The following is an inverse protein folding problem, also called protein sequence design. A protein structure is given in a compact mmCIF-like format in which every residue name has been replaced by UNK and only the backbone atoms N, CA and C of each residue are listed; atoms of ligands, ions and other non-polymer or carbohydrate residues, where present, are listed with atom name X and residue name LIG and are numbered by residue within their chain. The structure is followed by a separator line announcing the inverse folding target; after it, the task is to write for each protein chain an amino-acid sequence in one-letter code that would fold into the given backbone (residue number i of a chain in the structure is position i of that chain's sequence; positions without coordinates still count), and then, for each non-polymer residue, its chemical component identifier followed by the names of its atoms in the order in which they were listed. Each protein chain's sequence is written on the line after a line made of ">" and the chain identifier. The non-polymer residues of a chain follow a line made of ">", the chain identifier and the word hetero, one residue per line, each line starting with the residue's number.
data_IF_209240470322
#
_entry.id   IF_209240470322
#
_cell.length_a   1.000
_cell.length_b   1.000
_cell.length_c   1.000
_cell.angle_alpha   90.00
_cell.angle_beta   90.00
_cell.angle_gamma   90.00
#
_symmetry.space_group_name_H-M   'P 1'
#
loop_
_entity.id
_entity.type
_entity.pdbx_description
1 polymer ?
#
# COMPACT_ATOMS: atom_id res chain seq x y z
N UNK A 1 16.56 -51.22 8.39
CA UNK A 1 17.19 -50.82 9.94
C UNK A 1 16.57 -49.01 10.88
N UNK A 2 15.82 -49.24 11.45
CA UNK A 2 15.14 -48.66 11.89
C UNK A 2 16.27 -47.92 13.03
N UNK A 3 15.87 -46.71 13.18
CA UNK A 3 16.26 -45.51 14.27
C UNK A 3 16.36 -44.01 13.55
N UNK A 4 15.57 -43.55 13.79
CA UNK A 4 15.02 -41.98 14.22
C UNK A 4 14.08 -41.98 14.99
N UNK A 5 13.76 -42.45 16.60
CA UNK A 5 13.05 -43.00 17.73
C UNK A 5 12.19 -41.50 17.75
N UNK A 6 11.18 -41.97 18.19
CA UNK A 6 10.01 -40.67 18.24
C UNK A 6 10.29 -40.20 19.44
N UNK A 7 10.44 -38.60 19.31
CA UNK A 7 10.58 -37.82 20.45
C UNK A 7 8.90 -37.03 20.51
N UNK A 8 8.08 -37.73 21.39
CA UNK A 8 6.86 -37.82 21.26
C UNK A 8 6.65 -36.10 22.62
N UNK A 9 7.22 -34.66 22.09
CA UNK A 9 6.76 -34.02 22.51
C UNK A 9 4.66 -33.59 23.25
N UNK A 10 4.96 -33.89 24.53
CA UNK A 10 3.43 -33.55 25.12
C UNK A 10 2.69 -32.34 24.49
N UNK A 11 1.74 -32.80 22.82
CA UNK A 11 1.15 -31.59 22.34
C UNK A 11 0.45 -31.28 22.88
N UNK A 12 0.60 -30.00 23.64
CA UNK A 12 -0.61 -28.84 24.01
C UNK A 12 -1.56 -28.67 23.08
N UNK A 13 -3.09 -30.24 23.64
CA UNK A 13 -4.10 -29.61 22.72
C UNK A 13 -4.72 -29.03 23.47
N UNK A 14 -4.80 -27.76 23.28
CA UNK A 14 -5.65 -26.32 23.34
C UNK A 14 -7.08 -27.10 22.65
N UNK A 15 -7.76 -27.87 23.84
CA UNK A 15 -8.69 -27.92 23.21
C UNK A 15 -10.10 -26.89 23.64
N UNK A 16 -11.01 -26.31 22.25
CA UNK A 16 -11.25 -25.21 21.88
C UNK A 16 -12.72 -24.86 22.90
N UNK A 17 -13.27 -25.69 23.69
CA UNK A 17 -14.23 -25.34 24.90
C UNK A 17 -13.60 -24.63 26.13
N UNK A 18 -12.03 -25.02 26.41
CA UNK A 18 -11.60 -24.69 27.07
C UNK A 18 -10.87 -22.57 26.86
N UNK A 19 -11.16 -22.64 26.30
CA UNK A 19 -10.63 -20.86 25.30
C UNK A 19 -11.64 -19.98 25.41
N UNK A 20 -13.24 -20.30 25.80
CA UNK A 20 -13.89 -19.44 25.32
C UNK A 20 -14.25 -18.22 26.34
N UNK A 21 -13.94 -18.48 28.27
CA UNK A 21 -13.78 -17.69 28.28
C UNK A 21 -12.29 -16.96 28.68
N UNK A 22 -11.55 -16.96 28.34
CA UNK A 22 -10.40 -16.42 27.66
C UNK A 22 -9.99 -15.83 26.60
N UNK A 23 -11.51 -15.86 25.21
CA UNK A 23 -11.62 -15.44 24.45
C UNK A 23 -12.36 -14.27 24.76
N UNK A 24 -13.54 -14.76 25.46
CA UNK A 24 -14.42 -13.60 26.07
C UNK A 24 -13.85 -12.49 27.00
N UNK A 25 -13.17 -12.73 27.56
CA UNK A 25 -11.69 -11.71 28.61
C UNK A 25 -10.91 -11.39 27.07
N UNK A 26 -10.22 -11.45 26.79
CA UNK A 26 -9.92 -10.92 25.23
C UNK A 26 -10.94 -9.95 24.53
N UNK A 27 -11.41 -10.16 23.77
CA UNK A 27 -12.65 -9.18 23.43
C UNK A 27 -13.35 -8.33 24.06
N UNK A 28 -13.59 -8.42 25.54
CA UNK A 28 -13.95 -7.29 26.17
C UNK A 28 -12.50 -6.29 26.68
N UNK A 29 -11.96 -6.37 26.91
CA UNK A 29 -10.37 -5.98 26.99
C UNK A 29 -10.10 -5.33 25.94
N UNK A 30 -10.06 -6.34 24.74
CA UNK A 30 -9.66 -5.20 23.48
C UNK A 30 -10.84 -3.86 22.97
N UNK A 31 -12.19 -4.61 23.32
CA UNK A 31 -13.05 -3.33 22.69
C UNK A 31 -12.73 -2.58 24.04
N UNK A 32 -12.80 -2.62 24.75
CA UNK A 32 -12.44 -1.63 26.08
C UNK A 32 -11.36 -0.74 25.63
N UNK A 33 -10.06 -1.09 25.14
CA UNK A 33 -8.91 -0.45 24.55
C UNK A 33 -9.35 0.34 23.58
N UNK A 34 -10.20 0.03 22.51
CA UNK A 34 -10.86 0.33 20.98
C UNK A 34 -11.64 1.45 21.35
N UNK A 35 -12.24 1.62 22.44
CA UNK A 35 -13.85 2.54 22.40
C UNK A 35 -14.30 3.27 23.89
N UNK A 36 -14.19 4.88 24.21
CA UNK A 36 -14.96 4.79 24.62
C UNK A 36 -16.60 4.64 24.83
N UNK A 37 -17.44 3.45 24.17
CA UNK A 37 -18.51 3.04 23.63
C UNK A 37 -18.73 2.07 25.04
N UNK A 38 -17.88 1.45 25.77
CA UNK A 38 -17.74 0.83 26.60
C UNK A 38 -18.19 1.70 28.06
N UNK A 39 -17.59 2.77 28.10
CA UNK A 39 -17.98 3.43 29.40
C UNK A 39 -19.38 3.70 29.13
N UNK A 40 -20.05 4.15 28.25
CA UNK A 40 -21.40 4.47 28.04
C UNK A 40 -22.39 3.24 28.16
N UNK A 41 -22.12 2.16 27.66
CA UNK A 41 -23.10 0.77 27.67
C UNK A 41 -22.20 -0.26 28.27
N UNK A 42 -22.51 -0.89 29.62
CA UNK A 42 -21.77 -2.08 30.04
C UNK A 42 -22.62 -3.00 29.24
N UNK A 43 -23.88 -3.04 29.07
CA UNK A 43 -24.91 -4.25 28.83
C UNK A 43 -24.59 -4.49 26.48
N UNK A 44 -24.10 -3.66 25.99
CA UNK A 44 -23.69 -3.72 24.59
C UNK A 44 -22.47 -4.83 24.65
N UNK A 45 -21.63 -3.97 25.67
CA UNK A 45 -20.34 -4.41 25.82
C UNK A 45 -20.47 -5.74 25.97
N UNK A 46 -20.86 -6.17 26.68
CA UNK A 46 -21.80 -7.90 27.19
C UNK A 46 -22.19 -8.62 26.26
N UNK A 47 -23.00 -7.98 25.79
CA UNK A 47 -23.55 -8.65 24.26
C UNK A 47 -22.64 -8.39 23.09
N UNK A 48 -21.66 -7.79 22.90
CA UNK A 48 -20.51 -8.07 21.54
C UNK A 48 -19.47 -9.41 22.34
N UNK A 49 -19.63 -9.21 23.42
CA UNK A 49 -18.32 -10.40 24.14
C UNK A 49 -19.22 -11.50 23.81
N UNK A 50 -19.91 -11.44 23.87
CA UNK A 50 -20.75 -12.85 24.10
C UNK A 50 -21.16 -13.92 22.69
N UNK A 51 -21.91 -12.60 22.05
CA UNK A 51 -21.58 -12.84 20.26
C UNK A 51 -20.60 -12.97 19.84
N UNK A 52 -19.62 -12.31 19.83
CA UNK A 52 -18.32 -12.75 18.99
C UNK A 52 -17.68 -13.98 19.51
N UNK A 53 -17.72 -14.44 21.13
CA UNK A 53 -17.03 -15.12 21.72
C UNK A 53 -17.55 -16.73 20.82
N UNK A 54 -18.70 -16.53 20.73
CA UNK A 54 -19.47 -17.94 20.28
C UNK A 54 -19.52 -17.91 18.80
N UNK A 55 -19.61 -16.82 17.94
CA UNK A 55 -19.06 -16.44 16.92
C UNK A 55 -18.08 -17.17 16.02
N UNK A 56 -16.89 -16.51 16.72
CA UNK A 56 -15.54 -16.94 16.85
C UNK A 56 -15.04 -18.29 16.80
N UNK A 57 -15.81 -19.16 17.19
CA UNK A 57 -15.36 -20.88 17.82
C UNK A 57 -13.53 -21.11 17.93
N UNK A 58 -13.33 -20.63 18.74
CA UNK A 58 -11.77 -20.26 19.18
C UNK A 58 -11.06 -19.32 18.42
N UNK A 59 -11.30 -18.73 17.54
CA UNK A 59 -10.45 -17.77 16.73
C UNK A 59 -10.09 -16.84 16.70
N UNK A 60 -8.94 -16.39 17.67
CA UNK A 60 -8.70 -14.99 18.21
C UNK A 60 -8.79 -13.97 16.91
N UNK A 61 -7.82 -14.34 15.96
CA UNK A 61 -7.83 -13.31 14.83
C UNK A 61 -9.24 -13.11 13.75
N UNK A 62 -10.24 -13.74 14.10
CA UNK A 62 -11.67 -13.65 13.70
C UNK A 62 -12.13 -12.40 14.69
N UNK A 63 -12.32 -13.01 15.88
CA UNK A 63 -12.73 -11.84 16.93
C UNK A 63 -11.91 -10.86 16.61
N UNK A 64 -10.89 -10.49 16.83
CA UNK A 64 -9.87 -9.48 16.60
C UNK A 64 -10.28 -8.37 15.26
N UNK A 65 -10.08 -9.30 14.45
CA UNK A 65 -10.97 -8.32 13.23
C UNK A 65 -12.40 -8.35 13.00
N UNK A 66 -13.17 -8.52 13.84
CA UNK A 66 -14.94 -8.22 13.87
C UNK A 66 -14.88 -7.03 15.36
N UNK A 67 -13.71 -6.75 16.07
CA UNK A 67 -13.47 -6.07 16.89
C UNK A 67 -13.24 -4.68 16.04
N UNK A 68 -12.33 -4.65 15.10
CA UNK A 68 -11.77 -3.91 14.12
C UNK A 68 -13.26 -3.12 13.42
N UNK A 69 -13.96 -4.09 12.71
CA UNK A 69 -15.50 -3.87 11.99
C UNK A 69 -16.18 -3.28 13.35
N UNK A 70 -16.60 -3.16 14.32
CA UNK A 70 -17.38 -2.70 15.31
C UNK A 70 -16.69 -1.20 15.59
N UNK A 71 -15.53 -1.45 15.51
CA UNK A 71 -14.28 0.23 16.67
C UNK A 71 -13.51 0.03 15.44
N UNK A 72 -13.74 0.88 14.69
CA UNK A 72 -12.28 1.28 13.92
C UNK A 72 -11.86 2.45 13.96
N UNK A 73 -10.59 2.02 13.96
CA UNK A 73 -9.61 3.25 15.04
C UNK A 73 -8.94 4.47 13.55
N UNK A 74 -9.49 3.91 12.78
CA UNK A 74 -8.82 4.89 11.65
C UNK A 74 -9.78 4.98 10.23
N UNK A 75 -10.99 5.08 10.56
CA UNK A 75 -12.26 4.50 9.47
C UNK A 75 -12.87 5.55 10.39
N UNK A 76 -14.16 5.76 9.51
CA UNK A 76 -15.73 6.20 9.95
C UNK A 76 -16.51 5.85 11.17
N UNK A 77 -16.67 5.75 12.32
CA UNK A 77 -17.63 4.81 13.22
C UNK A 77 -18.48 4.55 12.54
N UNK A 78 -18.84 3.46 12.73
CA UNK A 78 -20.30 2.44 12.11
C UNK A 78 -21.48 2.77 12.84
N UNK A 79 -22.56 3.67 12.77
CA UNK A 79 -23.97 3.87 13.47
C UNK A 79 -24.25 2.44 14.37
N UNK A 80 -25.20 2.78 15.04
CA UNK A 80 -25.75 1.58 15.88
C UNK A 80 -26.49 0.47 14.90
N UNK A 81 -27.61 1.34 13.78
CA UNK A 81 -27.96 0.49 12.73
C UNK A 81 -26.69 -0.63 12.36
N UNK A 82 -25.87 0.23 11.72
CA UNK A 82 -24.81 -0.82 10.99
C UNK A 82 -24.06 -1.93 12.27
N UNK A 83 -24.18 -1.50 13.78
CA UNK A 83 -23.55 -2.33 14.48
C UNK A 83 -24.75 -3.13 15.01
N UNK A 84 -25.59 -3.18 14.91
CA UNK A 84 -26.89 -4.21 14.83
C UNK A 84 -27.06 -5.55 13.81
N UNK A 85 -26.80 -4.64 12.52
CA UNK A 85 -27.10 -5.88 11.58
C UNK A 85 -25.94 -6.49 11.40
N UNK A 86 -24.97 -6.27 12.19
CA UNK A 86 -23.17 -7.01 11.97
C UNK A 86 -23.90 -7.93 13.27
N UNK A 87 -24.00 -7.72 14.35
CA UNK A 87 -24.65 -8.59 15.24
C UNK A 87 -25.34 -9.60 15.10
N UNK A 88 -26.71 -9.31 14.12
CA UNK A 88 -27.56 -10.28 14.18
C UNK A 88 -27.17 -11.09 12.43
N UNK A 89 -26.10 -10.57 11.86
CA UNK A 89 -25.53 -12.08 10.71
C UNK A 89 -24.23 -11.07 10.35
N UNK A 90 -23.75 -12.04 11.69
CA UNK A 90 -22.10 -12.66 11.62
C UNK A 90 -21.50 -12.79 10.35
N UNK A 91 -20.46 -12.18 10.03
CA UNK A 91 -19.89 -13.09 9.11
C UNK A 91 -19.04 -14.55 9.29
N UNK A 92 -19.50 -16.03 8.59
CA UNK A 92 -19.28 -16.96 9.26
C UNK A 92 -17.93 -17.35 8.56
N UNK A 93 -17.04 -16.61 7.93
CA UNK A 93 -15.69 -17.08 7.65
C UNK A 93 -14.65 -15.96 7.76
N UNK A 94 -13.30 -16.10 7.76
CA UNK A 94 -12.38 -14.97 8.11
C UNK A 94 -12.13 -14.78 6.08
N UNK A 95 -12.50 -14.95 5.35
CA UNK A 95 -12.93 -14.75 4.22
C UNK A 95 -13.91 -13.15 4.09
N UNK A 96 -14.90 -13.70 4.65
CA UNK A 96 -16.34 -13.17 4.68
C UNK A 96 -15.80 -11.34 5.44
N UNK A 97 -15.20 -11.48 6.95
CA UNK A 97 -14.29 -10.62 7.71
C UNK A 97 -13.65 -9.69 6.75
N UNK A 98 -12.06 -10.45 5.61
CA UNK A 98 -11.80 -9.93 4.94
C UNK A 98 -12.74 -8.83 4.08
N UNK A 99 -13.23 -9.32 3.40
CA UNK A 99 -14.31 -8.29 2.41
C UNK A 99 -14.92 -7.52 3.28
N UNK A 100 -15.40 -7.70 4.17
CA UNK A 100 -16.10 -6.28 5.10
C UNK A 100 -15.30 -4.83 5.41
N UNK A 101 -14.10 -5.70 5.92
CA UNK A 101 -12.75 -4.90 6.59
C UNK A 101 -12.69 -4.18 5.12
N UNK A 102 -12.42 -4.47 4.04
CA UNK A 102 -11.79 -4.00 2.14
C UNK A 102 -12.93 -3.36 2.16
N UNK A 103 -14.15 -3.64 1.86
CA UNK A 103 -15.31 -2.81 1.65
C UNK A 103 -15.59 -1.39 2.35
N UNK A 104 -14.71 -0.66 3.66
CA UNK A 104 -14.73 0.34 4.16
C UNK A 104 -13.39 1.07 3.65
N UNK A 105 -12.87 0.37 3.00
CA UNK A 105 -11.53 0.96 2.55
C UNK A 105 -11.82 2.16 1.30
N UNK A 106 -11.57 3.11 1.62
CA UNK A 106 -12.10 4.61 0.27
C UNK A 106 -10.77 4.54 -0.70
N UNK A 107 -9.74 4.61 -0.73
CA UNK A 107 -8.29 4.69 -1.47
C UNK A 107 -8.40 3.15 -2.35
N UNK A 108 -8.73 2.35 -2.97
CA UNK A 108 -8.77 0.84 -3.13
C UNK A 108 -7.63 1.03 -4.56
N UNK A 109 -7.19 1.90 -4.90
CA UNK A 109 -6.34 2.13 -5.95
C UNK A 109 -4.85 1.70 -4.96
N UNK A 110 -4.59 2.43 -4.37
CA UNK A 110 -3.23 2.45 -3.44
C UNK A 110 -3.28 1.58 -2.78
N UNK A 111 -4.80 1.12 -1.87
CA UNK A 111 -4.47 0.00 -0.91
C UNK A 111 -4.09 -1.38 -1.68
N UNK A 112 -5.01 -1.45 -3.07
CA UNK A 112 -4.05 -2.22 -3.54
C UNK A 112 -3.13 -2.49 -4.42
N UNK A 113 -2.00 -1.23 -4.29
CA UNK A 113 -1.16 -1.36 -4.92
C UNK A 113 -0.24 -1.72 -3.63
N UNK A 114 -0.59 -1.42 -2.40
CA UNK A 114 0.03 -1.25 -1.10
C UNK A 114 0.02 -3.06 -0.65
N UNK A 115 -1.18 -3.88 -1.01
CA UNK A 115 -1.76 -5.08 -0.51
C UNK A 115 -0.08 -5.96 -2.37
N UNK A 116 -0.38 -5.69 -3.20
CA UNK A 116 0.70 -5.95 -4.39
C UNK A 116 1.98 -5.60 -3.80
N UNK A 117 2.35 -4.51 -3.42
CA UNK A 117 3.61 -4.29 -3.06
C UNK A 117 4.72 -5.55 -1.69
N UNK A 118 3.48 -5.61 -0.47
CA UNK A 118 4.13 -6.38 0.22
C UNK A 118 3.97 -7.54 0.20
N UNK A 119 2.65 -8.08 -1.03
CA UNK A 119 3.25 -9.23 -1.16
C UNK A 119 4.15 -9.83 -2.04
N UNK A 120 4.72 -9.16 -3.11
CA UNK A 120 5.57 -9.98 -4.16
C UNK A 120 7.25 -9.51 -3.79
N UNK A 121 6.91 -8.76 -2.64
CA UNK A 121 8.59 -7.79 -1.74
C UNK A 121 9.39 -8.97 -1.74
N UNK A 122 10.77 -8.92 -2.12
CA UNK A 122 11.71 -10.09 -1.82
C UNK A 122 12.30 -10.31 -0.49
N UNK A 123 11.82 -9.14 0.70
CA UNK A 123 12.48 -8.63 1.80
C UNK A 123 10.83 -8.00 2.19
N UNK A 124 10.64 -7.93 3.44
CA UNK A 124 9.59 -6.97 4.20
C UNK A 124 10.32 -5.60 3.61
N UNK A 125 9.16 -4.63 3.78
CA UNK A 125 9.84 -3.25 2.97
C UNK A 125 9.42 -2.59 4.57
N UNK A 126 10.10 -1.59 4.48
CA UNK A 126 9.88 -0.39 5.80
C UNK A 126 8.97 0.27 5.18
N UNK A 127 7.89 1.05 6.39
CA UNK A 127 7.42 1.99 6.37
C UNK A 127 7.68 3.06 5.22
N UNK A 128 8.53 3.61 5.33
CA UNK A 128 10.05 4.75 4.35
C UNK A 128 9.77 4.36 2.64
N UNK A 129 9.56 3.05 2.61
CA UNK A 129 10.21 2.34 1.56
C UNK A 129 9.46 2.08 1.10
N UNK A 130 7.78 1.57 1.34
CA UNK A 130 6.45 1.92 0.85
C UNK A 130 6.15 2.93 0.67
N UNK A 131 6.08 4.24 1.86
CA UNK A 131 5.84 5.46 0.93
C UNK A 131 6.56 5.81 -0.30
N UNK A 132 7.30 5.71 -0.80
CA UNK A 132 8.54 6.00 -1.62
C UNK A 132 8.05 5.60 -2.79
N UNK A 133 7.71 4.34 -2.51
CA UNK A 133 6.99 2.91 -3.94
C UNK A 133 5.66 3.37 -4.21
N UNK A 134 4.27 4.02 -3.20
CA UNK A 134 3.49 4.48 -3.43
C UNK A 134 3.58 6.21 -4.45
N UNK A 135 4.38 6.63 -4.23
CA UNK A 135 4.61 8.02 -4.67
C UNK A 135 4.62 7.94 -6.40
N UNK A 136 5.22 6.45 -6.79
CA UNK A 136 5.12 6.04 -8.06
C UNK A 136 4.41 5.72 -9.02
N UNK A 137 4.02 6.60 -9.96
CA UNK A 137 3.47 5.54 -10.98
C UNK A 137 3.93 4.52 -12.10
N UNK A 138 3.35 3.60 -11.99
CA UNK A 138 4.33 2.55 -13.06
C UNK A 138 4.26 3.07 -14.61
N UNK A 139 5.41 3.37 -15.15
CA UNK A 139 5.71 3.62 -15.97
C UNK A 139 5.56 5.17 -16.90
N UNK A 140 5.15 5.82 -15.82
CA UNK A 140 5.08 7.14 -15.88
C UNK A 140 6.81 7.48 -15.23
N UNK A 141 7.40 8.76 -15.73
CA UNK A 141 8.63 9.74 -15.28
C UNK A 141 8.29 10.44 -14.11
N UNK A 142 8.24 10.80 -12.90
CA UNK A 142 7.96 11.76 -11.94
C UNK A 142 6.98 10.89 -10.54
N UNK A 143 7.35 11.63 -9.49
CA UNK A 143 6.55 11.07 -8.16
C UNK A 143 5.26 11.87 -8.27
N UNK A 144 3.88 11.31 -8.37
CA UNK A 144 3.04 11.83 -7.92
C UNK A 144 3.78 12.70 -6.18
N UNK A 145 2.98 13.80 -6.21
CA UNK A 145 3.09 14.56 -4.64
C UNK A 145 1.85 13.82 -3.87
N UNK A 146 2.07 12.85 -3.25
CA UNK A 146 1.51 12.51 -2.05
C UNK A 146 1.70 13.59 -1.26
N UNK A 147 1.11 14.62 -1.00
CA UNK A 147 0.95 15.46 0.23
C UNK A 147 0.58 15.20 1.72
N UNK A 148 1.33 14.07 2.01
CA UNK A 148 0.74 13.27 3.08
C UNK A 148 0.84 14.49 4.36
N UNK A 149 -0.52 15.05 4.21
CA UNK A 149 -0.80 15.83 5.48
C UNK A 149 -0.83 15.28 6.92
N UNK A 150 -1.14 14.02 6.75
CA UNK A 150 -1.14 12.89 8.00
C UNK A 150 0.55 12.31 7.91
N UNK A 151 0.53 11.70 9.19
CA UNK A 151 1.89 10.68 9.29
C UNK A 151 1.80 9.43 8.53
N UNK A 152 3.29 9.26 7.83
CA UNK A 152 3.41 7.88 6.79
C UNK A 152 2.67 6.79 7.45
N UNK A 153 3.06 6.67 8.96
CA UNK A 153 1.79 5.43 9.59
C UNK A 153 0.79 5.74 9.52
N UNK A 154 0.00 6.93 9.65
CA UNK A 154 -1.77 7.32 9.11
C UNK A 154 -2.09 6.72 8.36
N UNK A 155 -1.54 7.31 7.61
CA UNK A 155 -1.64 6.60 5.65
C UNK A 155 -1.61 5.56 5.72
N UNK A 156 -0.51 4.43 6.20
CA UNK A 156 -1.11 3.05 6.24
C UNK A 156 -1.87 2.13 6.63
N UNK A 157 -2.45 2.79 7.80
CA UNK A 157 -3.22 2.28 8.79
C UNK A 157 -4.83 2.74 7.78
N UNK A 158 -5.09 3.46 7.09
CA UNK A 158 -6.04 3.94 6.40
C UNK A 158 -6.29 3.32 5.11
N UNK A 159 -4.83 3.35 4.65
CA UNK A 159 -4.90 2.37 3.24
C UNK A 159 -5.44 0.66 3.39
N UNK A 160 -4.84 -0.08 4.80
CA UNK A 160 -4.70 -1.17 4.55
C UNK A 160 -4.88 -2.29 6.43
N UNK A 161 -4.39 -0.77 6.84
CA UNK A 161 -4.54 -1.28 8.54
C UNK A 161 -4.97 -2.42 9.24
N UNK A 162 -6.20 -2.87 8.97
CA UNK A 162 -6.58 -3.87 9.54
C UNK A 162 -5.87 -5.19 8.98
N UNK A 163 -5.59 -5.68 8.33
CA UNK A 163 -4.95 -6.51 7.47
C UNK A 163 -3.21 -6.62 7.36
N UNK A 164 -2.58 -5.33 8.03
CA UNK A 164 -1.43 -5.12 8.20
C UNK A 164 -0.84 -4.90 9.56
N UNK A 165 0.24 -5.30 9.58
CA UNK A 165 0.59 -4.73 11.18
C UNK A 165 1.92 -4.11 10.96
N UNK A 166 2.87 -3.26 11.69
CA UNK A 166 4.26 -2.85 11.58
C UNK A 166 5.28 -3.36 12.72
N UNK A 167 6.14 -4.61 12.66
CA UNK A 167 6.64 -4.92 13.36
C UNK A 167 7.83 -4.16 13.62
N UNK A 168 7.79 -3.87 15.66
CA UNK A 168 8.57 -3.05 15.91
C UNK A 168 9.95 -3.12 16.12
N UNK A 169 10.34 -3.83 16.18
CA UNK A 169 12.38 -4.26 15.83
C UNK A 169 12.91 -3.80 14.72
N UNK A 170 12.15 -3.94 13.28
CA UNK A 170 12.94 -3.34 12.20
C UNK A 170 11.64 -2.31 11.03
N UNK A 171 11.04 -1.84 11.86
CA UNK A 171 9.57 -0.90 11.29
C UNK A 171 9.26 -1.54 9.96
N UNK A 172 9.49 -2.62 10.07
CA UNK A 172 8.60 -3.36 8.68
C UNK A 172 7.62 -3.91 8.80
N UNK A 173 6.48 -3.77 7.37
CA UNK A 173 4.89 -3.92 7.10
C UNK A 173 4.84 -5.28 6.94
N UNK A 174 3.93 -6.02 7.48
CA UNK A 174 3.34 -7.74 7.07
C UNK A 174 2.30 -7.93 6.94
N UNK A 175 1.29 -8.29 6.53
CA UNK A 175 0.11 -8.92 6.78
C UNK A 175 -0.33 -9.55 8.41
N UNK A 176 -1.08 -9.49 8.99
CA UNK A 176 -1.82 -10.16 10.09
C UNK A 176 -1.89 -11.38 10.33
N UNK A 177 -1.81 -12.01 9.03
CA UNK A 177 -1.80 -13.42 8.83
C UNK A 177 -1.54 -13.64 7.78
N UNK A 178 -0.86 -15.04 7.53
CA UNK A 178 -0.75 -15.74 6.11
C UNK A 178 -2.24 -15.92 5.40
N UNK A 179 -3.34 -16.32 5.95
CA UNK A 179 -4.57 -15.99 5.37
C UNK A 179 -4.86 -14.57 4.31
N UNK A 180 -4.73 -13.44 5.23
CA UNK A 180 -5.13 -12.57 4.22
C UNK A 180 -4.57 -11.89 3.10
N UNK A 181 -3.29 -12.62 3.05
CA UNK A 181 -2.22 -12.62 1.73
C UNK A 181 -3.05 -13.78 1.17
N UNK A 182 -3.28 -14.73 1.28
CA UNK A 182 -3.87 -15.77 0.69
C UNK A 182 -5.29 -15.42 0.17
N UNK A 183 -5.83 -14.77 1.04
CA UNK A 183 -7.00 -13.96 0.16
C UNK A 183 -7.16 -13.05 -0.98
N UNK A 184 -6.47 -12.37 -0.70
CA UNK A 184 -6.09 -10.99 -1.41
C UNK A 184 -5.65 -12.04 -3.44
N UNK A 185 -4.83 -13.81 -2.79
CA UNK A 185 -4.36 -14.14 -4.14
C UNK A 185 -4.84 -14.61 -4.68
N UNK A 186 -6.69 -14.70 -4.18
CA UNK A 186 -7.45 -16.02 -4.85
C UNK A 186 -7.99 -15.28 -6.40
N UNK A 187 -7.44 -16.05 -7.30
CA UNK A 187 -7.99 -15.37 -8.85
C UNK A 187 -9.66 -16.12 -8.78
N UNK A 188 -10.43 -15.12 -9.16
CA UNK A 188 -11.77 -15.72 -9.92
C UNK A 188 -12.91 -15.09 -8.80
N UNK A 189 -12.19 -14.85 -7.75
CA UNK A 189 -12.90 -14.14 -6.87
C UNK A 189 -13.47 -12.44 -7.15
N UNK A 190 -14.84 -12.19 -6.86
CA UNK A 190 -15.19 -10.32 -7.26
C UNK A 190 -14.76 -9.77 -6.36
N UNK A 191 -13.43 -9.84 -5.19
CA UNK A 191 -12.70 -9.07 -4.59
C UNK A 191 -12.39 -7.71 -5.63
N UNK A 192 -12.49 -6.39 -5.19
CA UNK A 192 -11.96 -5.56 -5.89
C UNK A 192 -10.55 -4.94 -5.53
N UNK A 193 -9.94 -5.79 -4.71
CA UNK A 193 -8.59 -5.95 -4.10
C UNK A 193 -7.76 -7.08 -4.72
N UNK A 194 -8.48 -8.21 -5.64
CA UNK A 194 -7.98 -9.69 -5.66
C UNK A 194 -6.74 -9.14 -6.90
N UNK A 195 -5.96 -9.97 -6.95
CA UNK A 195 -4.58 -9.95 -7.75
C UNK A 195 -3.82 -11.45 -7.72
N UNK A 196 -3.15 -10.99 -9.50
CA UNK A 196 -2.61 -12.73 -9.40
C UNK A 196 -1.27 -12.11 -9.48
N UNK A 197 -0.29 -13.48 -8.81
CA UNK A 197 1.23 -12.80 -8.45
C UNK A 197 1.88 -12.29 -9.46
N UNK A 198 1.73 -12.39 -11.13
CA UNK A 198 2.14 -12.10 -12.14
C UNK A 198 1.91 -10.28 -12.55
N UNK A 199 0.74 -10.52 -12.07
CA UNK A 199 0.13 -9.16 -12.23
C UNK A 199 0.46 -8.04 -11.06
N UNK A 200 1.02 -8.30 -9.38
CA UNK A 200 1.73 -7.42 -8.56
C UNK A 200 3.26 -7.97 -8.60
N UNK A 201 3.84 -8.52 -9.59
CA UNK A 201 5.23 -8.20 -9.81
C UNK A 201 5.58 -7.36 -10.85
N UNK A 202 4.65 -7.12 -12.00
CA UNK A 202 4.23 -6.58 -12.93
C UNK A 202 4.44 -4.95 -12.18
N UNK A 203 3.18 -4.65 -11.27
CA UNK A 203 3.21 -3.78 -10.48
C UNK A 203 4.55 -3.04 -10.15
N UNK A 204 5.04 -4.30 -9.48
CA UNK A 204 6.36 -3.59 -8.49
C UNK A 204 7.45 -3.86 -9.34
N UNK A 205 7.92 -4.32 -10.53
CA UNK A 205 8.46 -4.45 -11.85
C UNK A 205 8.71 -2.96 -12.36
N UNK A 206 6.92 -2.46 -12.36
CA UNK A 206 7.06 -1.45 -12.89
C UNK A 206 7.56 0.21 -11.96
N UNK A 207 7.28 -0.04 -10.60
CA UNK A 207 7.67 1.23 -9.83
C UNK A 207 8.93 0.90 -9.61
N UNK A 208 9.61 -0.10 -9.80
CA UNK A 208 10.85 0.12 -9.34
C UNK A 208 11.75 0.36 -10.85
N UNK A 209 11.25 0.02 -11.56
CA UNK A 209 11.65 0.43 -12.92
C UNK A 209 11.55 2.30 -13.41
N UNK A 210 10.27 2.43 -13.31
CA UNK A 210 10.08 4.70 -12.85
C UNK A 210 11.12 5.02 -11.90
N UNK A 211 11.22 4.13 -10.57
CA UNK A 211 11.75 5.01 -9.29
C UNK A 211 13.39 5.17 -9.85
N UNK A 212 13.64 4.27 -10.61
CA UNK A 212 15.24 4.29 -10.54
C UNK A 212 15.73 5.28 -11.82
N UNK A 213 14.78 4.82 -12.77
CA UNK A 213 14.69 6.39 -13.89
C UNK A 213 14.33 7.84 -13.51
N UNK A 214 13.97 7.56 -11.88
CA UNK A 214 14.05 9.23 -11.44
C UNK A 214 14.80 9.98 -11.61
N UNK A 215 14.68 11.92 -12.10
CA UNK A 215 15.63 12.78 -12.64
C UNK A 215 16.76 12.61 -11.69
N UNK A 216 16.13 12.79 -10.11
CA UNK A 216 17.54 12.88 -9.07
C UNK A 216 18.54 11.37 -9.10
N UNK A 217 18.34 10.50 -9.95
CA UNK A 217 19.08 9.48 -9.99
C UNK A 217 19.82 9.39 -11.33
N UNK A 218 19.27 10.46 -12.25
CA UNK A 218 19.72 10.64 -13.83
C UNK A 218 21.17 11.02 -14.58
N UNK A 219 21.88 11.90 -13.07
CA UNK A 219 23.02 12.62 -13.20
C UNK A 219 22.59 13.92 -13.97
N UNK A 220 21.62 14.11 -14.30
CA UNK A 220 20.98 15.48 -15.53
C UNK A 220 20.41 16.16 -14.31
N UNK A 221 20.96 17.31 -13.92
CA UNK A 221 20.57 18.39 -12.97
C UNK A 221 19.09 19.15 -13.77
N UNK A 222 18.03 18.90 -13.74
CA UNK A 222 16.89 19.35 -13.95
C UNK A 222 16.49 19.90 -13.13
N UNK A 223 15.98 20.94 -13.02
CA UNK A 223 15.43 21.59 -11.97
C UNK A 223 13.94 21.45 -12.07
N UNK A 224 13.03 21.01 -10.87
CA UNK A 224 11.63 20.81 -11.09
C UNK A 224 10.90 21.75 -12.06
N UNK A 225 10.07 21.69 -12.74
CA UNK A 225 9.81 22.22 -13.65
C UNK A 225 8.40 21.16 -13.54
N UNK A 226 7.32 22.21 -12.66
CA UNK A 226 5.75 21.63 -12.36
C UNK A 226 4.92 21.94 -13.84
N UNK A 227 4.61 21.19 -14.64
CA UNK A 227 3.95 21.10 -16.05
C UNK A 227 2.54 22.21 -15.63
N UNK A 228 2.46 23.47 -15.68
CA UNK A 228 1.85 24.25 -15.58
C UNK A 228 0.05 24.23 -16.08
N UNK A 229 -0.51 22.90 -15.48
CA UNK A 229 -2.04 22.59 -16.27
C UNK A 229 -2.91 23.57 -15.81
N UNK A 230 -2.63 24.74 -16.41
CA UNK A 230 -4.15 26.17 -15.80
C UNK A 230 -5.61 25.37 -15.25
N UNK A 231 -5.70 24.62 -14.73
CA UNK A 231 -7.35 24.60 -13.55
C UNK A 231 -7.68 26.05 -13.17
N UNK A 232 -8.02 26.97 -13.78
CA UNK A 232 -8.83 28.12 -13.24
C UNK A 232 -10.52 27.86 -13.23
N UNK A 233 -10.75 27.70 -11.56
CA UNK A 233 -11.81 27.32 -11.02
C UNK A 233 -12.13 29.02 -9.99
N UNK A 234 -13.25 28.99 -10.42
CA UNK A 234 -14.14 30.60 -9.73
C UNK A 234 -14.22 30.25 -8.68
N UNK A 235 -13.94 31.54 -7.66
CA UNK A 235 -14.22 31.37 -6.07
C UNK A 235 -15.63 31.32 -5.90
N UNK A 236 -16.48 31.51 -6.54
CA UNK A 236 -17.83 31.47 -6.56
C UNK A 236 -18.48 29.75 -6.35
N UNK A 237 -17.97 28.97 -6.99
CA UNK A 237 -17.93 27.67 -6.88
C UNK A 237 -17.24 26.63 -5.68
N UNK A 238 -16.47 27.69 -5.27
CA UNK A 238 -15.67 26.76 -3.98
C UNK A 238 -16.31 27.06 -3.09
N UNK A 239 -16.86 28.30 -2.44
CA UNK A 239 -17.60 28.84 -1.33
C UNK A 239 -19.24 28.12 -1.06
N UNK A 240 -19.54 27.50 -2.59
CA UNK A 240 -20.82 26.85 -2.27
C UNK A 240 -20.91 25.90 -1.67
N UNK A 241 -19.86 25.02 -2.31
CA UNK A 241 -19.73 23.47 -2.47
C UNK A 241 -19.01 22.86 -0.44
N UNK A 242 -18.00 24.03 -0.48
CA UNK A 242 -17.12 23.01 0.59
C UNK A 242 -17.39 23.32 1.88
N UNK A 243 -18.16 24.79 2.46
CA UNK A 243 -18.04 26.06 3.59
C UNK A 243 -19.62 24.97 4.44
N UNK A 244 -20.41 24.46 3.83
CA UNK A 244 -21.56 23.60 4.51
C UNK A 244 -21.80 21.65 4.31
N UNK A 245 -20.86 21.63 4.01
CA UNK A 245 -21.16 20.17 3.52
C UNK A 245 -20.46 19.23 4.31
N UNK A 246 -18.95 19.68 4.84
CA UNK A 246 -17.82 18.72 4.98
C UNK A 246 -17.03 18.92 6.42
N UNK A 247 -17.50 20.01 7.06
CA UNK A 247 -16.69 20.28 8.15
C UNK A 247 -17.16 20.19 9.52
N UNK A 248 -16.79 19.71 11.10
CA UNK A 248 -17.47 19.73 12.21
C UNK A 248 -17.13 21.10 12.51
N UNK A 249 -18.34 21.44 13.74
CA UNK A 249 -18.34 22.44 13.87
C UNK A 249 -17.01 23.30 15.24
N UNK A 250 -16.52 22.62 15.58
CA UNK A 250 -14.99 23.78 16.61
C UNK A 250 -14.63 23.89 15.59
N UNK A 251 -13.56 23.66 14.05
CA UNK A 251 -13.29 24.31 13.14
C UNK A 251 -13.78 25.29 12.80
N UNK A 252 -15.13 26.03 12.55
CA UNK A 252 -15.69 26.99 11.71
C UNK A 252 -15.18 28.24 12.09
N UNK A 253 -15.28 28.44 13.85
CA UNK A 253 -14.88 29.44 14.17
C UNK A 253 -13.93 30.54 14.04
N UNK A 254 -12.64 29.57 13.97
CA UNK A 254 -10.86 30.20 13.67
C UNK A 254 -10.85 30.54 12.20
N UNK A 255 -11.27 29.54 11.35
CA UNK A 255 -11.43 29.67 9.80
C UNK A 255 -11.97 30.89 9.36
N UNK A 256 -13.46 31.34 10.12
CA UNK A 256 -14.25 32.43 9.40
C UNK A 256 -13.75 33.24 9.71
N UNK A 257 -12.80 33.33 11.33
CA UNK A 257 -12.09 34.44 11.57
C UNK A 257 -10.55 34.89 10.78
N UNK A 258 -9.85 34.21 9.84
CA UNK A 258 -8.89 34.34 8.67
C UNK A 258 -9.53 34.46 7.30
N UNK A 259 -10.70 33.72 7.28
CA UNK A 259 -11.28 34.14 5.77
C UNK A 259 -12.61 35.23 5.87
N UNK A 260 -12.38 36.04 7.17
CA UNK A 260 -13.25 37.54 7.05
C UNK A 260 -12.31 38.54 7.41
N UNK A 261 -10.81 38.02 7.51
CA UNK A 261 -9.31 38.60 7.40
C UNK A 261 -8.82 39.02 6.19
N UNK A 262 -9.33 38.10 5.69
CA UNK A 262 -8.61 38.07 3.47
C UNK A 262 -9.86 38.92 3.03
N UNK A 263 -11.20 39.31 3.49
CA UNK A 263 -11.86 39.49 2.77
C UNK A 263 -12.18 40.90 2.66
N UNK A 264 -11.09 41.91 3.54
CA UNK A 264 -11.34 43.35 3.63
C UNK A 264 -10.12 43.76 2.80
N UNK A 265 -9.00 43.35 2.27
CA UNK A 265 -7.97 43.44 1.04
C UNK A 265 -8.15 43.26 -0.18
N UNK A 266 -9.23 43.53 -1.01
CA UNK A 266 -9.14 43.77 -2.28
C UNK A 266 -8.26 42.27 -3.14
N UNK A 267 -9.09 41.28 -3.25
CA UNK A 267 -9.03 40.25 -4.64
C UNK A 267 -7.32 40.27 -4.91
N UNK A 268 -6.68 40.07 -4.34
CA UNK A 268 -5.52 38.83 -4.32
C UNK A 268 -5.91 36.90 -4.71
N UNK A 269 -5.60 37.00 -5.69
CA UNK A 269 -5.69 35.37 -6.48
C UNK A 269 -4.73 34.92 -5.64
N UNK A 270 -5.47 33.68 -4.55
CA UNK A 270 -4.86 32.89 -4.01
C UNK A 270 -4.17 31.96 -4.62
N UNK A 271 -3.00 32.14 -4.48
CA UNK A 271 -1.89 31.24 -5.94
C UNK A 271 -1.67 29.74 -4.75
N UNK A 272 -3.06 29.03 -5.46
CA UNK A 272 -2.87 27.55 -4.73
C UNK A 272 -1.45 26.52 -4.99
N UNK A 273 -0.44 27.44 -6.18
CA UNK A 273 0.11 26.63 -6.46
C UNK A 273 1.55 26.85 -6.01
N UNK A 274 1.77 28.55 -4.99
CA UNK A 274 2.72 28.92 -4.11
C UNK A 274 2.36 27.52 -2.85
N UNK A 275 1.43 27.59 -2.68
CA UNK A 275 0.62 26.85 -1.02
C UNK A 275 1.22 25.45 -1.03
N UNK A 276 0.78 25.09 -2.29
CA UNK A 276 1.41 23.79 -2.67
C UNK A 276 2.64 23.71 -2.90
N UNK A 277 3.71 24.91 -3.24
CA UNK A 277 4.82 24.04 -3.22
C UNK A 277 5.42 24.82 -1.90
N UNK A 278 4.83 25.26 -1.19
CA UNK A 278 5.45 25.64 0.36
C UNK A 278 5.11 24.30 1.01
N UNK A 279 3.85 23.85 0.90
CA UNK A 279 3.44 22.23 1.89
C UNK A 279 4.35 21.26 1.67
N UNK A 280 4.79 21.52 0.38
CA UNK A 280 5.59 20.90 -0.11
C UNK A 280 6.98 20.02 0.44
N UNK A 281 7.98 21.95 0.74
CA UNK A 281 8.48 22.34 0.83
C UNK A 281 8.96 21.85 2.59
N UNK A 282 7.76 22.05 3.23
CA UNK A 282 7.75 21.79 4.76
C UNK A 282 7.33 20.64 4.96
N UNK A 283 6.66 19.81 4.38
CA UNK A 283 6.35 18.23 4.79
C UNK A 283 7.57 17.56 4.22
N UNK A 284 8.94 17.67 3.51
CA UNK A 284 10.09 16.98 3.32
C UNK A 284 11.08 17.13 4.13
N UNK A 285 11.16 16.22 4.88
CA UNK A 285 12.13 15.54 5.80
C UNK A 285 13.37 15.47 4.29
N UNK A 286 14.82 15.51 4.71
CA UNK A 286 15.40 15.63 3.58
C UNK A 286 15.15 14.10 2.66
N UNK A 287 15.31 13.78 1.43
CA UNK A 287 15.15 13.03 0.55
C UNK A 287 15.29 11.48 0.77
N UNK A 288 14.71 11.35 1.70
CA UNK A 288 15.35 9.57 2.41
C UNK A 288 14.93 8.57 1.17
N UNK A 289 16.10 8.89 0.00
CA UNK A 289 15.57 7.54 -0.63
C UNK A 289 15.30 6.07 -0.20
N UNK A 290 14.58 6.02 0.36
CA UNK A 290 14.78 4.52 1.00
C UNK A 290 14.62 3.16 0.52
N UNK A 291 13.67 3.47 -0.82
CA UNK A 291 13.28 2.58 -2.02
C UNK A 291 14.19 2.22 -2.79
N UNK A 292 15.14 3.29 -2.66
CA UNK A 292 16.24 3.15 -3.80
C UNK A 292 17.38 1.94 -3.53
N UNK A 293 17.65 1.70 -2.40
CA UNK A 293 18.75 0.07 -2.31
C UNK A 293 17.85 -1.41 -2.96
N UNK A 294 16.59 -1.01 -2.06
CA UNK A 294 15.46 -2.38 -2.67
C UNK A 294 15.46 -2.34 -4.59
N UNK A 295 15.43 -1.24 -5.09
CA UNK A 295 14.95 -1.16 -6.06
C UNK A 295 16.33 -1.48 -6.92
N UNK A 296 17.46 -1.12 -6.75
CA UNK A 296 18.62 -1.56 -7.10
C UNK A 296 18.85 -2.75 -7.31
N UNK A 297 18.80 -3.60 -6.38
CA UNK A 297 19.06 -5.13 -5.92
C UNK A 297 17.79 -5.67 -6.99
N UNK A 298 16.61 -5.38 -7.21
CA UNK A 298 15.59 -6.22 -6.93
C UNK A 298 14.92 -6.07 -7.94
N UNK A 299 14.58 -4.88 -9.04
CA UNK A 299 14.02 -4.40 -9.93
C UNK A 299 14.32 -5.48 -11.13
N UNK A 300 14.99 -6.14 -11.27
CA UNK A 300 15.39 -7.15 -12.41
C UNK A 300 14.23 -8.49 -12.09
N UNK A 301 14.44 -8.87 -10.71
CA UNK A 301 13.20 -9.49 -10.39
C UNK A 301 12.18 -9.70 -10.67
N UNK A 302 11.67 -8.52 -10.71
CA UNK A 302 10.36 -8.24 -10.49
C UNK A 302 9.94 -8.11 -12.22
N UNK A 303 10.54 -7.78 -12.87
CA UNK A 303 10.28 -7.91 -14.33
C UNK A 303 10.34 -8.78 -15.55
N UNK A 304 10.30 -9.74 -14.59
CA UNK A 304 10.38 -11.24 -15.15
C UNK A 304 9.40 -11.42 -15.95
N UNK A 305 7.82 -10.79 -15.50
CA UNK A 305 6.52 -11.34 -15.85
C UNK A 305 6.50 -10.13 -17.11
N UNK A 306 6.86 -8.80 -17.10
CA UNK A 306 6.94 -7.63 -17.91
C UNK A 306 7.04 -8.23 -19.27
N UNK A 307 6.32 -8.37 -20.05
CA UNK A 307 6.33 -8.77 -21.74
C UNK A 307 6.52 -7.16 -22.12
N UNK A 308 8.03 -7.36 -22.82
CA UNK A 308 8.33 -6.06 -23.91
C UNK A 308 7.18 -6.34 -24.50
N UNK A 309 6.66 -5.18 -24.33
CA UNK A 309 5.97 -4.02 -25.68
C UNK A 309 6.40 -2.85 -26.20
N UNK A 310 4.71 -2.21 -27.01
CA UNK A 310 5.78 -0.89 -27.47
C UNK A 310 5.25 0.10 -26.16
N UNK A 311 5.31 -0.67 -24.94
CA UNK A 311 4.27 0.65 -23.66
C UNK A 311 5.38 1.53 -23.27
N UNK A 312 4.91 2.41 -22.50
CA UNK A 312 6.03 3.06 -21.82
C UNK A 312 6.94 2.31 -20.73
N UNK A 313 6.84 1.37 -19.74
CA UNK A 313 7.16 1.13 -19.13
C UNK A 313 8.02 -0.23 -19.54
N UNK A 314 8.42 -0.18 -20.53
CA UNK A 314 9.46 -0.81 -22.13
C UNK A 314 10.55 -0.10 -21.51
N UNK A 315 10.17 0.72 -22.75
CA UNK A 315 11.18 2.33 -22.69
C UNK A 315 11.89 2.25 -21.35
N UNK A 316 11.52 2.80 -19.99
CA UNK A 316 12.15 3.25 -19.09
C UNK A 316 13.01 1.43 -18.65
N UNK A 317 12.34 0.69 -18.57
CA UNK A 317 13.14 -1.03 -18.63
C UNK A 317 14.25 -1.04 -19.36
N UNK A 318 14.23 -0.79 -20.60
CA UNK A 318 15.61 -0.76 -21.99
C UNK A 318 16.59 0.26 -21.26
N UNK A 319 15.93 1.61 -21.12
CA UNK A 319 16.59 2.33 -20.56
C UNK A 319 17.88 2.18 -19.39
N UNK A 320 17.32 1.57 -18.73
CA UNK A 320 17.93 0.46 -17.33
C UNK A 320 19.12 -0.62 -17.85
N UNK A 321 18.65 -1.34 -18.89
CA UNK A 321 19.64 -1.92 -19.60
C UNK A 321 20.66 -1.33 -20.57
N UNK A 322 20.17 -0.52 -21.47
CA UNK A 322 21.24 0.54 -22.04
C UNK A 322 22.21 0.94 -21.28
N UNK A 323 21.97 1.99 -20.30
CA UNK A 323 22.53 2.83 -19.45
C UNK A 323 22.32 2.46 -17.86
N UNK A 324 23.79 1.36 -17.55
CA UNK A 324 22.90 0.98 -16.16
C UNK A 324 23.46 1.81 -15.04
N UNK A 325 24.19 2.61 -15.36
CA UNK A 325 24.54 3.53 -14.30
C UNK A 325 25.13 3.37 -13.04
N UNK A 326 24.83 2.94 -12.34
CA UNK A 326 25.34 2.50 -10.97
C UNK A 326 24.84 1.32 -10.59
N UNK A 327 23.40 0.60 -11.02
CA UNK A 327 23.39 -1.04 -11.33
C UNK A 327 24.24 -2.25 -11.52
N UNK A 328 23.90 -2.71 -10.82
CA UNK A 328 25.07 -3.87 -10.89
C UNK A 328 23.68 -5.26 -11.44
N UNK A 329 24.55 -5.61 -12.66
CA UNK A 329 23.91 -6.77 -13.18
C UNK A 329 24.57 -8.76 -12.77
N UNK A 330 23.95 -9.31 -12.70
CA UNK A 330 24.08 -10.40 -12.35
C UNK A 330 25.31 -11.13 -13.28
N UNK A 331 25.53 -10.86 -14.88
CA UNK A 331 26.34 -11.30 -15.24
C UNK A 331 27.32 -10.03 -15.57
N UNK A 332 27.22 -8.98 -15.51
CA UNK A 332 28.25 -8.02 -15.32
C UNK A 332 28.47 -7.18 -16.84
N UNK A 333 29.68 -7.26 -17.58
CA UNK A 333 29.56 -7.38 -18.92
C UNK A 333 29.44 -8.39 -20.15
N UNK A 334 29.34 -9.36 -19.53
CA UNK A 334 29.74 -10.57 -20.45
C UNK A 334 28.08 -11.12 -21.03
N UNK A 335 27.58 -10.63 -22.51
CA UNK A 335 26.74 -11.45 -23.25
C UNK A 335 26.36 -13.00 -23.02
N UNK A 336 27.18 -13.57 -23.45
CA UNK A 336 27.02 -14.94 -23.02
C UNK A 336 26.23 -15.33 -21.59
N UNK A 337 26.99 -14.82 -20.94
CA UNK A 337 26.80 -14.95 -19.31
C UNK A 337 24.74 -14.30 -19.16
N UNK A 338 25.10 -13.39 -19.88
CA UNK A 338 23.67 -12.75 -20.18
C UNK A 338 22.50 -13.57 -20.27
N UNK A 339 22.81 -14.50 -21.65
CA UNK A 339 21.76 -14.76 -22.26
C UNK A 339 21.62 -16.44 -21.24
N UNK A 340 22.80 -17.14 -20.74
CA UNK A 340 22.72 -17.92 -20.22
C UNK A 340 21.79 -17.94 -19.05
N UNK A 341 22.32 -17.25 -18.07
CA UNK A 341 21.12 -15.99 -17.10
C UNK A 341 19.89 -15.89 -17.47
N UNK A 342 19.39 -15.35 -18.26
CA UNK A 342 18.07 -15.19 -19.10
C UNK A 342 17.43 -16.81 -19.17
N UNK A 343 18.16 -17.70 -19.61
CA UNK A 343 17.55 -18.75 -19.82
C UNK A 343 17.48 -19.81 -18.59
N UNK A 344 17.90 -19.79 -17.41
CA UNK A 344 18.48 -20.53 -16.56
C UNK A 344 17.33 -19.61 -15.56
N UNK A 345 16.84 -18.57 -15.42
CA UNK A 345 16.01 -17.61 -14.91
C UNK A 345 14.68 -17.99 -15.68
N UNK A 346 14.84 -18.08 -16.70
CA UNK A 346 13.31 -17.95 -17.58
C UNK A 346 12.68 -16.59 -17.65
N UNK A 347 13.45 -15.98 -17.82
CA UNK A 347 13.29 -14.21 -17.89
C UNK A 347 13.19 -13.52 -18.97
N UNK A 348 12.01 -13.97 -19.75
CA UNK A 348 11.76 -13.30 -21.33
C UNK A 348 12.27 -12.21 -21.75
N UNK A 349 11.79 -11.16 -21.07
CA UNK A 349 12.67 -9.94 -21.18
C UNK A 349 13.97 -9.78 -21.72
N UNK A 350 14.79 -10.42 -20.58
CA UNK A 350 16.24 -10.02 -20.96
C UNK A 350 16.74 -11.12 -21.80
N UNK A 351 15.95 -12.58 -22.07
CA UNK A 351 16.16 -13.36 -23.09
C UNK A 351 16.07 -12.47 -24.59
N UNK A 352 14.98 -11.87 -24.86
CA UNK A 352 14.47 -11.09 -25.76
C UNK A 352 15.44 -9.88 -26.39
N UNK A 353 16.11 -9.24 -25.17
CA UNK A 353 16.93 -8.27 -25.66
C UNK A 353 18.00 -9.22 -25.57
N UNK A 354 18.67 -9.93 -25.48
CA UNK A 354 20.04 -10.36 -25.57
C UNK A 354 19.63 -11.19 -26.66
N UNK A 355 18.71 -11.91 -26.88
CA UNK A 355 18.81 -11.92 -28.22
C UNK A 355 19.13 -11.13 -29.78
N UNK A 356 18.30 -9.56 -29.53
CA UNK A 356 18.25 -8.99 -30.54
C UNK A 356 19.88 -8.14 -30.43
N UNK A 357 20.25 -7.85 -29.39
CA UNK A 357 21.65 -7.49 -29.41
C UNK A 357 22.86 -8.30 -29.64
N UNK A 358 22.82 -9.83 -29.65
CA UNK A 358 23.16 -11.02 -30.26
C UNK A 358 23.38 -10.82 -32.28
N UNK A 359 21.68 -10.75 -32.66
CA UNK A 359 21.46 -10.85 -33.71
C UNK A 359 21.56 -9.40 -34.66
N UNK A 360 22.16 -8.53 -33.94
CA UNK A 360 22.16 -7.25 -34.52
C UNK A 360 23.07 -6.19 -33.91
N UNK A 361 24.57 -6.20 -33.93
CA UNK A 361 25.87 -5.77 -33.27
C UNK A 361 25.96 -4.08 -33.96
N UNK A 362 25.31 -3.82 -34.78
CA UNK A 362 25.35 -2.21 -35.36
C UNK A 362 24.80 -1.11 -35.06
N UNK A 363 23.05 -1.79 -34.81
CA UNK A 363 22.00 -0.50 -33.85
C UNK A 363 21.99 -0.36 -32.61
N UNK A 364 22.51 1.24 -32.22
CA UNK A 364 22.37 1.65 -31.30
C UNK A 364 20.78 1.88 -30.83
N UNK A 365 20.43 1.20 -29.25
CA UNK A 365 19.05 1.35 -28.95
C UNK A 365 17.94 2.38 -29.14
N UNK A 366 18.86 3.53 -29.28
CA UNK A 366 17.82 4.47 -29.61
C UNK A 366 17.09 4.40 -30.79
N UNK A 367 17.48 4.60 -32.04
CA UNK A 367 17.48 4.14 -33.43
C UNK A 367 16.22 2.97 -33.41
N UNK A 368 15.42 2.74 -32.80
CA UNK A 368 14.71 1.20 -32.59
C UNK A 368 13.50 1.15 -31.79
N UNK A 369 13.15 2.04 -32.58
CA UNK A 369 11.39 2.73 -32.42
C UNK A 369 10.73 2.92 -33.78
N UNK A 370 9.69 1.92 -34.56
CA UNK A 370 8.92 2.58 -35.71
C UNK A 370 8.13 3.74 -34.72
#
# INVERSE_FOLDING_TARGET
>A
MDIFEQASSPGVRVTTSENSDDLAMFISSEAKRRGELFDRSPELCQLIAEVLSTGADGMYLWASLMLDLLFPTHSTQPTVLEIQDLLEELPQSLSDVYEKLLARVHDRGRTRGLFQLITVARRPLSIGEVIDALSVNPGILGRETIVVLAKPVDLLKQLGGHLLYIEEEDETIHFIHDSAASHLMVQGRSSKFGFGVEEAQTYMGGICTAYLNLPEFSGSLQKPTLAAGSLTVSPEEIVNNVVHSTLPKPVQKPLGSIISRLSTRQSRRVDMTRILNELVASSSPPQQQLFHPYCKTFWLRHTKYSRLNAQRADRLWLRLMDNPGTLQFPWGLDKVVRLVWSLQRVHPSVLAYSYKMHANPRIHPSKLIP
#
